data_IF_148718045851
#
_entry.id   IF_148718045851
#
_cell.length_a   1.000
_cell.length_b   1.000
_cell.length_c   1.000
_cell.angle_alpha   90.00
_cell.angle_beta   90.00
_cell.angle_gamma   90.00
#
_symmetry.space_group_name_H-M   'P 1'
#
loop_
_entity.id
_entity.type
_entity.pdbx_description
1 polymer ?
#
# COMPACT_ATOMS: atom_id res chain seq x y z
N UNK A 1 4.05 6.85 -1.27
CA UNK A 1 3.60 5.21 -1.71
C UNK A 1 4.07 4.48 -0.29
N UNK A 2 4.96 4.38 0.40
CA UNK A 2 5.30 3.61 1.77
C UNK A 2 3.92 4.05 2.71
N UNK A 3 4.18 5.35 3.10
CA UNK A 3 2.88 5.11 3.97
C UNK A 3 1.27 4.79 3.82
N UNK A 4 1.12 4.39 2.54
CA UNK A 4 -0.07 3.72 2.17
C UNK A 4 0.20 2.39 1.62
N UNK A 5 1.19 1.63 2.36
CA UNK A 5 1.75 -0.02 2.86
C UNK A 5 2.27 -0.14 1.24
N UNK A 6 2.82 0.51 0.39
CA UNK A 6 3.10 0.31 -0.81
C UNK A 6 4.85 -0.26 -0.82
N UNK A 7 5.26 -1.48 -1.35
CA UNK A 7 6.42 -1.87 -1.48
C UNK A 7 6.69 -1.61 -2.89
N UNK A 8 7.98 -1.40 -3.30
CA UNK A 8 8.22 -1.16 -4.92
C UNK A 8 8.50 -3.15 -4.97
N UNK A 9 7.84 -3.68 -6.39
CA UNK A 9 8.52 -4.68 -6.34
C UNK A 9 8.26 -5.02 -8.16
N UNK A 10 9.40 -4.23 -8.62
CA UNK A 10 9.50 -4.51 -10.15
C UNK A 10 9.91 -5.86 -10.87
N UNK A 11 9.37 -5.89 -12.06
CA UNK A 11 10.24 -6.96 -12.54
C UNK A 11 10.28 -6.15 -13.90
N UNK A 12 11.20 -7.14 -15.44
CA UNK A 12 11.64 -6.66 -16.17
C UNK A 12 10.61 -5.95 -17.85
N UNK A 13 9.67 -6.49 -17.50
CA UNK A 13 8.22 -5.84 -18.28
C UNK A 13 7.59 -4.47 -17.29
N UNK A 14 7.38 -5.08 -16.00
CA UNK A 14 6.97 -3.53 -15.08
C UNK A 14 8.09 -2.77 -14.31
N UNK A 15 8.30 -1.99 -14.59
CA UNK A 15 9.55 -1.31 -13.87
C UNK A 15 9.11 -0.74 -12.56
N UNK A 16 7.63 -0.36 -12.75
CA UNK A 16 6.96 0.44 -11.35
C UNK A 16 5.70 0.17 -10.77
N UNK A 17 5.94 -1.48 -10.86
CA UNK A 17 4.86 -2.26 -9.92
C UNK A 17 5.24 -1.88 -8.30
N UNK A 18 4.51 -1.41 -7.88
CA UNK A 18 4.23 -1.71 -6.59
C UNK A 18 3.04 -2.18 -5.84
N UNK A 19 3.75 -3.06 -4.34
CA UNK A 19 2.36 -3.81 -3.71
C UNK A 19 2.17 -3.66 -2.75
N UNK A 20 0.94 -3.48 -1.83
CA UNK A 20 0.71 -3.85 -0.90
C UNK A 20 1.48 -4.54 -0.25
N UNK A 21 1.67 -4.57 1.01
CA UNK A 21 2.34 -5.44 2.19
C UNK A 21 1.14 -6.26 2.91
N UNK A 22 0.13 -5.24 2.42
CA UNK A 22 -0.83 -5.69 3.84
C UNK A 22 -1.80 -6.95 2.71
N UNK A 23 -2.38 -6.10 2.38
CA UNK A 23 -3.84 -6.63 1.26
C UNK A 23 -3.04 -7.63 0.04
N UNK A 24 -2.02 -7.17 -0.48
CA UNK A 24 -0.95 -7.46 -1.49
C UNK A 24 -1.26 -7.17 -2.77
N UNK A 25 -2.37 -6.54 -3.10
CA UNK A 25 -2.79 -5.61 -4.35
C UNK A 25 -1.58 -4.98 -4.95
N UNK A 26 -1.48 -5.04 -6.37
CA UNK A 26 -0.62 -4.70 -7.24
C UNK A 26 -0.94 -3.48 -8.06
N UNK A 27 -0.26 -2.47 -7.88
CA UNK A 27 -0.62 -1.23 -8.77
C UNK A 27 0.75 -1.26 -9.36
N UNK A 28 0.54 -0.71 -11.21
CA UNK A 28 1.72 0.03 -11.94
C UNK A 28 0.73 1.11 -12.50
N UNK A 29 1.91 1.58 -13.49
CA UNK A 29 1.69 3.08 -14.49
C UNK A 29 1.48 4.28 -13.37
N UNK A 30 2.24 4.54 -12.50
CA UNK A 30 2.15 5.42 -11.60
C UNK A 30 2.56 6.49 -12.16
N UNK A 31 1.72 7.87 -11.94
CA UNK A 31 2.28 9.16 -12.29
C UNK A 31 2.69 10.10 -11.32
N UNK A 32 3.74 11.30 -11.42
CA UNK A 32 3.98 12.19 -10.51
C UNK A 32 2.82 12.53 -9.29
N UNK A 33 1.83 12.75 -10.10
CA UNK A 33 0.71 13.41 -9.26
C UNK A 33 -0.19 12.17 -8.94
N UNK A 34 -0.39 11.22 -8.45
CA UNK A 34 -1.36 10.34 -8.05
C UNK A 34 -1.35 10.03 -6.67
N UNK A 35 -1.97 10.13 -5.68
CA UNK A 35 -2.06 9.83 -4.34
C UNK A 35 -2.01 8.33 -4.08
N UNK A 36 -0.88 7.97 -3.56
CA UNK A 36 -1.13 6.39 -3.28
C UNK A 36 -2.24 6.10 -1.97
N UNK A 37 -2.27 6.84 -1.38
CA UNK A 37 -3.44 6.61 -0.27
C UNK A 37 -4.71 6.10 -0.91
N UNK A 38 -4.95 7.72 -2.21
CA UNK A 38 -6.12 7.75 -2.48
C UNK A 38 -6.56 6.40 -3.85
N UNK A 39 -5.60 6.00 -4.33
CA UNK A 39 -5.40 4.58 -5.16
C UNK A 39 -5.42 3.58 -4.64
N UNK A 40 -5.11 3.31 -3.55
CA UNK A 40 -5.14 2.00 -2.75
C UNK A 40 -6.69 2.14 -2.27
N UNK A 41 -7.26 2.88 -1.74
CA UNK A 41 -8.64 3.06 -1.17
C UNK A 41 -9.88 3.08 -2.26
N UNK A 42 -9.24 3.68 -3.17
CA UNK A 42 -10.59 3.15 -4.96
C UNK A 42 -10.38 1.44 -4.98
N UNK A 43 -9.58 1.05 -4.95
CA UNK A 43 -8.69 -0.08 -5.65
C UNK A 43 -9.42 -1.41 -4.54
N UNK A 44 -9.31 -1.21 -3.25
CA UNK A 44 -9.32 -2.28 -2.07
C UNK A 44 -9.65 -2.06 -1.26
N UNK A 45 -10.64 -2.87 0.02
CA UNK A 45 -10.70 -2.86 1.18
C UNK A 45 -9.06 -2.79 2.09
N UNK A 46 -8.54 -2.33 2.61
CA UNK A 46 -7.35 -2.66 3.03
C UNK A 46 -7.31 -2.43 4.22
N UNK A 47 -7.52 -3.48 5.55
CA UNK A 47 -7.05 -3.36 6.76
C UNK A 47 -6.29 -2.47 7.25
N UNK A 48 -4.81 -2.68 6.47
CA UNK A 48 -3.98 -1.34 7.07
C UNK A 48 -3.84 -0.14 6.88
N UNK A 49 -4.93 0.33 5.75
CA UNK A 49 -5.38 1.47 5.83
C UNK A 49 -6.46 1.82 7.21
N UNK A 50 -7.51 1.02 7.24
CA UNK A 50 -8.56 1.34 8.48
C UNK A 50 -7.74 1.17 9.98
N UNK A 51 -6.33 0.99 10.32
CA UNK A 51 -5.95 1.09 11.36
C UNK A 51 -5.72 1.98 12.03
N UNK A 52 -6.17 2.28 13.58
CA UNK A 52 -6.51 3.48 14.06
C UNK A 52 -5.24 4.34 14.90
N UNK A 53 -3.89 3.56 15.29
CA UNK A 53 -3.10 3.69 15.52
C UNK A 53 -1.84 3.79 14.49
N UNK A 54 -0.72 4.14 14.60
CA UNK A 54 0.76 3.59 14.00
C UNK A 54 1.06 2.18 13.71
N UNK A 55 1.48 1.58 13.01
CA UNK A 55 2.04 0.32 13.37
C UNK A 55 2.50 0.11 14.09
N UNK A 56 4.02 1.06 14.50
CA UNK A 56 4.48 0.50 15.57
C UNK A 56 3.71 0.08 17.10
N UNK A 57 2.92 1.37 16.86
CA UNK A 57 1.92 1.47 18.17
C UNK A 57 0.91 0.19 18.65
N UNK A 58 1.00 -0.46 17.84
CA UNK A 58 -0.16 -1.54 17.91
C UNK A 58 0.55 -2.44 19.17
N UNK A 59 -0.35 -2.67 20.30
CA UNK A 59 -0.39 -4.11 21.29
C UNK A 59 -0.28 -5.08 20.29
N UNK A 60 -0.02 -6.44 21.31
CA UNK A 60 0.83 -8.03 20.49
C UNK A 60 -0.93 -8.17 19.98
N UNK A 61 -2.43 -7.77 20.91
CA UNK A 61 -3.76 -8.25 20.78
C UNK A 61 -4.18 -7.57 19.54
N UNK A 62 -3.73 -6.52 19.04
CA UNK A 62 -4.31 -5.60 17.84
C UNK A 62 -3.47 -6.10 16.67
N UNK A 63 -2.29 -6.58 16.54
CA UNK A 63 -1.59 -7.17 15.67
C UNK A 63 -2.16 -8.61 14.88
#
# INVERSE_FOLDING_TARGET
MAKAGFVHCPNASEPDVAKCFFCLIELEGWEPNDDPWEEHIKRHNCGFLCLTKHFDDLTMEEY
#
